data_IF_347371307127
#
_entry.id   IF_347371307127
#
_cell.length_a   1.000
_cell.length_b   1.000
_cell.length_c   1.000
_cell.angle_alpha   90.00
_cell.angle_beta   90.00
_cell.angle_gamma   90.00
#
_symmetry.space_group_name_H-M   'P 1'
#
loop_
_entity.id
_entity.type
_entity.pdbx_description
1 polymer ?
#
# COMPACT_ATOMS: atom_id res chain seq x y z
N UNK A 1 -5.41 0.99 18.95
CA UNK A 1 -3.39 0.62 18.63
C UNK A 1 -3.38 2.12 19.38
N UNK A 2 -2.50 2.59 20.25
CA UNK A 2 -1.91 3.61 21.07
C UNK A 2 -0.49 3.97 20.77
N UNK A 3 0.05 3.57 19.83
CA UNK A 3 1.65 4.06 19.38
C UNK A 3 1.30 3.72 17.99
N UNK A 4 1.96 4.76 17.14
CA UNK A 4 2.25 4.75 15.50
C UNK A 4 2.85 3.78 15.84
N UNK A 5 2.47 3.22 14.06
CA UNK A 5 3.75 1.91 13.47
C UNK A 5 5.00 3.02 13.37
N UNK A 6 5.86 1.99 13.55
CA UNK A 6 7.01 1.99 13.32
C UNK A 6 7.87 1.34 12.08
N UNK A 7 8.69 1.68 10.86
CA UNK A 7 9.19 1.40 10.54
C UNK A 7 10.55 0.62 10.75
N UNK A 8 10.58 -0.85 10.69
CA UNK A 8 11.49 -1.87 10.46
C UNK A 8 12.69 -1.20 10.14
N UNK A 9 14.16 -1.69 10.15
CA UNK A 9 15.06 -0.99 9.41
C UNK A 9 15.50 -1.20 8.15
N UNK A 10 14.98 -2.33 8.00
CA UNK A 10 14.91 -3.03 6.29
C UNK A 10 13.84 -2.15 5.73
N UNK A 11 12.71 -1.72 6.07
CA UNK A 11 11.44 -0.78 5.67
C UNK A 11 11.98 0.52 5.25
N UNK A 12 13.35 0.70 6.14
CA UNK A 12 13.67 2.20 6.05
C UNK A 12 14.68 2.37 5.02
N UNK A 13 15.88 1.47 5.47
CA UNK A 13 16.34 1.14 4.04
C UNK A 13 16.22 1.10 2.16
N UNK A 14 15.14 -0.10 2.32
CA UNK A 14 14.36 0.09 1.17
C UNK A 14 13.74 1.55 0.44
N UNK A 15 13.08 2.22 1.59
CA UNK A 15 12.76 4.01 1.39
C UNK A 15 13.94 4.64 0.85
N UNK A 16 14.79 4.56 1.37
CA UNK A 16 16.12 5.53 0.96
C UNK A 16 16.42 4.88 -0.15
N UNK A 17 16.66 3.29 -0.37
CA UNK A 17 17.20 3.13 -2.20
C UNK A 17 16.21 3.18 -2.86
N UNK A 18 15.21 3.53 -2.71
CA UNK A 18 13.87 3.98 -3.21
C UNK A 18 13.72 5.13 -4.29
N UNK A 19 14.51 6.16 -2.88
CA UNK A 19 14.87 7.70 -3.06
C UNK A 19 15.76 7.94 -4.02
N UNK A 20 17.28 6.94 -4.03
CA UNK A 20 17.90 7.03 -4.46
C UNK A 20 17.84 6.92 -6.06
N UNK A 21 16.80 5.78 -6.45
CA UNK A 21 16.62 5.48 -7.82
C UNK A 21 15.44 6.50 -8.74
N UNK A 22 14.40 7.17 -7.52
CA UNK A 22 13.61 8.21 -8.10
C UNK A 22 14.84 9.38 -8.37
N UNK A 23 15.57 9.53 -7.60
CA UNK A 23 16.16 10.91 -7.94
C UNK A 23 17.16 10.72 -9.85
N UNK A 24 16.70 9.10 -10.13
CA UNK A 24 17.51 9.38 -11.39
C UNK A 24 16.18 9.04 -12.35
N UNK A 25 14.94 9.20 -11.79
CA UNK A 25 14.23 9.18 -12.95
C UNK A 25 13.84 10.46 -14.20
N UNK A 26 13.76 10.32 -14.83
CA UNK A 26 12.94 11.91 -16.08
C UNK A 26 11.93 12.18 -15.36
N UNK A 27 11.33 13.29 -15.62
CA UNK A 27 10.65 13.82 -15.66
C UNK A 27 9.16 13.15 -15.95
N UNK A 28 9.26 12.18 -16.68
CA UNK A 28 7.88 11.58 -17.78
C UNK A 28 7.95 10.07 -17.01
N UNK A 29 9.25 9.80 -16.43
CA UNK A 29 9.22 8.18 -15.74
C UNK A 29 8.81 8.29 -14.41
N UNK A 30 8.88 10.02 -13.84
CA UNK A 30 8.48 9.82 -12.07
C UNK A 30 6.91 10.06 -12.27
N UNK A 31 6.29 10.99 -13.44
CA UNK A 31 4.38 11.12 -13.67
C UNK A 31 4.20 9.44 -13.51
N UNK A 32 5.00 8.85 -14.64
CA UNK A 32 4.37 7.24 -14.79
C UNK A 32 4.34 6.87 -13.55
N UNK A 33 5.47 6.63 -13.04
CA UNK A 33 5.41 6.09 -11.91
C UNK A 33 4.42 6.35 -10.67
N UNK A 34 4.52 7.71 -10.58
CA UNK A 34 3.70 8.31 -9.21
C UNK A 34 2.40 7.77 -9.15
N UNK A 35 1.79 7.55 -10.71
CA UNK A 35 -0.04 7.25 -10.97
C UNK A 35 -0.23 5.47 -11.07
N UNK A 36 0.73 5.02 -11.28
CA UNK A 36 1.03 3.37 -11.22
C UNK A 36 1.19 2.90 -9.59
N UNK A 37 2.48 4.06 -8.65
CA UNK A 37 2.18 3.94 -7.49
C UNK A 37 0.49 4.11 -6.56
N UNK A 38 -0.17 5.06 -6.97
CA UNK A 38 -0.93 5.75 -6.24
C UNK A 38 -2.31 4.21 -6.50
N UNK A 39 -2.27 3.66 -7.93
CA UNK A 39 -3.45 2.43 -8.14
C UNK A 39 -2.83 1.41 -7.05
N UNK A 40 -1.67 0.85 -7.14
CA UNK A 40 -0.99 -0.28 -6.34
C UNK A 40 -1.40 0.71 -4.91
N UNK A 41 -1.39 1.57 -4.78
CA UNK A 41 -2.07 1.89 -3.26
C UNK A 41 -3.42 1.95 -3.05
N UNK A 42 -4.31 1.45 -4.02
CA UNK A 42 -5.80 1.70 -3.83
C UNK A 42 -6.00 0.19 -3.79
N UNK A 43 -5.76 -0.47 -4.64
CA UNK A 43 -5.43 -2.06 -4.82
C UNK A 43 -4.99 -2.73 -3.71
N UNK A 44 -3.92 -1.64 -2.88
CA UNK A 44 -3.31 -2.67 -1.47
C UNK A 44 -4.37 -1.94 -0.52
N UNK A 45 -5.57 -1.32 -0.08
CA UNK A 45 -5.92 -0.95 0.74
C UNK A 45 -7.16 -1.58 0.77
N UNK A 46 -7.87 -1.75 -0.54
CA UNK A 46 -8.96 -2.86 -0.88
C UNK A 46 -8.73 -4.11 -0.30
N UNK A 47 -7.44 -4.52 -0.84
CA UNK A 47 -7.19 -6.10 -0.17
C UNK A 47 -7.06 -5.92 1.17
N UNK A 48 -6.85 -5.48 1.67
CA UNK A 48 -6.61 -5.06 3.21
C UNK A 48 -7.88 -5.17 4.01
N UNK A 49 -9.30 -4.11 2.91
CA UNK A 49 -10.27 -4.10 3.60
C UNK A 49 -10.81 -5.30 3.43
N UNK A 50 -10.72 -5.87 2.69
CA UNK A 50 -11.27 -7.54 2.59
C UNK A 50 -10.81 -8.40 3.42
N UNK A 51 -9.64 -8.47 3.48
CA UNK A 51 -8.57 -9.30 4.33
C UNK A 51 -9.37 -9.40 6.15
N UNK A 52 -9.50 -8.22 6.36
CA UNK A 52 -10.22 -7.59 7.42
C UNK A 52 -11.69 -7.78 8.11
N UNK A 53 -12.41 -7.89 6.73
CA UNK A 53 -13.50 -8.09 6.69
C UNK A 53 -14.21 -9.65 7.24
N UNK A 54 -12.80 -10.55 6.22
CA UNK A 54 -13.36 -11.69 6.41
C UNK A 54 -12.30 -12.51 7.87
N UNK A 55 -11.49 -12.17 8.25
CA UNK A 55 -10.98 -12.07 9.28
C UNK A 55 -12.35 -11.50 10.58
N UNK A 56 -13.10 -10.62 11.04
CA UNK A 56 -14.00 -10.56 11.46
C UNK A 56 -15.60 -11.40 11.15
N UNK A 57 -15.53 -12.05 9.98
CA UNK A 57 -17.04 -12.88 9.53
C UNK A 57 -17.64 -11.71 9.40
N UNK A 58 -17.94 -10.76 8.68
CA UNK A 58 -18.24 -9.50 8.03
C UNK A 58 -18.92 -10.13 6.73
N UNK A 59 -18.02 -10.96 5.84
CA UNK A 59 -18.55 -12.01 4.42
C UNK A 59 -19.36 -12.52 4.51
N UNK A 60 -19.86 -12.92 5.82
CA UNK A 60 -21.10 -13.67 5.68
C UNK A 60 -22.68 -13.07 5.49
N UNK A 61 -22.79 -12.15 5.15
CA UNK A 61 -24.05 -10.64 5.04
C UNK A 61 -24.46 -11.17 4.23
N UNK A 62 -23.94 -11.19 2.95
CA UNK A 62 -24.77 -11.19 1.58
C UNK A 62 -25.46 -12.72 1.11
N UNK A 63 -25.75 -13.77 2.35
CA UNK A 63 -26.56 -14.77 1.98
C UNK A 63 -27.68 -14.97 2.70
N UNK A 64 -28.88 -13.37 2.56
CA UNK A 64 -30.11 -14.05 2.79
C UNK A 64 -30.81 -13.39 1.17
N UNK A 65 -31.31 -14.15 0.66
CA UNK A 65 -32.32 -13.76 -0.28
C UNK A 65 -33.52 -14.75 -0.45
#
# INVERSE_FOLDING_TARGET
>A
MNQPIQLSLEQQFNIRSFATQVKHMSHEQAQDFLVKLYEQMVVKEETYKELLKHQWGLDSGSTMA
#
